data_IF_217165742963
#
_entry.id   IF_217165742963
#
_cell.length_a   1.000
_cell.length_b   1.000
_cell.length_c   1.000
_cell.angle_alpha   90.00
_cell.angle_beta   90.00
_cell.angle_gamma   90.00
#
_symmetry.space_group_name_H-M   'P 1'
#
loop_
_entity.id
_entity.type
_entity.pdbx_description
1 polymer ?
#
# COMPACT_ATOMS: atom_id res chain seq x y z
N UNK A 1 15.78 9.08 1.68
CA UNK A 1 14.61 8.98 0.78
C UNK A 1 14.02 7.81 0.33
N UNK A 2 15.21 7.19 -0.27
CA UNK A 2 15.31 6.02 -0.94
C UNK A 2 14.70 4.74 0.35
N UNK A 3 14.22 4.88 1.27
CA UNK A 3 14.71 4.47 2.75
C UNK A 3 13.31 3.25 2.99
N UNK A 4 12.09 3.96 2.20
CA UNK A 4 11.11 3.00 2.93
C UNK A 4 10.27 2.16 1.91
N UNK A 5 10.71 2.15 0.58
CA UNK A 5 10.58 0.86 0.04
C UNK A 5 11.40 -0.18 -0.10
N UNK A 6 12.94 0.19 -0.07
CA UNK A 6 13.49 -0.67 0.14
C UNK A 6 14.10 -1.54 1.61
N UNK A 7 13.64 -0.66 2.14
CA UNK A 7 13.46 -1.50 3.75
C UNK A 7 11.99 -2.41 3.49
N UNK A 8 10.85 -1.92 2.61
CA UNK A 8 9.58 -2.83 2.40
C UNK A 8 10.27 -4.13 1.78
N UNK A 9 10.82 -3.65 0.78
CA UNK A 9 11.90 -5.22 -0.43
C UNK A 9 12.79 -5.79 0.69
N UNK A 10 13.34 -5.60 1.48
CA UNK A 10 14.28 -5.99 2.62
C UNK A 10 13.79 -7.04 3.64
N UNK A 11 12.58 -6.20 4.43
CA UNK A 11 12.15 -7.04 5.53
C UNK A 11 10.58 -7.56 5.12
N UNK A 12 9.86 -7.24 4.08
CA UNK A 12 8.90 -7.69 3.94
C UNK A 12 7.64 -7.59 4.50
N UNK A 13 6.71 -8.98 4.65
CA UNK A 13 5.81 -8.61 5.69
C UNK A 13 6.17 -8.43 7.03
N UNK A 14 7.07 -8.54 7.37
CA UNK A 14 7.65 -7.86 8.83
C UNK A 14 7.83 -6.57 9.35
N UNK A 15 8.26 -5.70 8.06
CA UNK A 15 8.27 -4.10 8.52
C UNK A 15 7.11 -3.51 9.30
N UNK A 16 7.34 -3.33 10.01
CA UNK A 16 6.35 -2.07 10.61
C UNK A 16 6.60 -0.88 11.17
N UNK A 17 5.89 -0.69 12.04
CA UNK A 17 5.94 0.56 12.83
C UNK A 17 7.36 1.25 12.98
N UNK A 18 7.80 2.70 12.46
CA UNK A 18 7.11 3.89 11.91
C UNK A 18 6.94 3.92 10.54
N UNK A 19 7.60 3.26 9.55
CA UNK A 19 7.55 2.88 8.48
C UNK A 19 5.82 2.62 7.87
N UNK A 20 5.43 1.56 8.78
CA UNK A 20 3.92 0.68 7.90
C UNK A 20 3.46 0.88 9.01
N UNK A 21 1.75 1.00 8.62
CA UNK A 21 0.88 0.35 9.11
C UNK A 21 -0.30 0.02 8.60
N UNK A 22 -1.31 -0.19 9.28
CA UNK A 22 -2.45 -1.77 8.34
C UNK A 22 -3.55 -0.13 8.67
N UNK A 23 -4.36 0.18 6.99
CA UNK A 23 -5.93 0.54 6.95
C UNK A 23 -6.48 0.21 7.88
N UNK A 24 -7.24 1.28 8.30
CA UNK A 24 -8.62 1.29 8.96
C UNK A 24 -9.79 1.53 7.34
N UNK A 25 -11.09 0.47 7.58
CA UNK A 25 -11.59 0.65 6.58
C UNK A 25 -11.72 0.43 5.62
N UNK A 26 -10.52 -0.48 5.18
CA UNK A 26 -10.80 -1.57 4.10
C UNK A 26 -11.69 -2.55 4.10
N UNK A 27 -12.05 -3.27 3.23
CA UNK A 27 -12.30 -4.43 3.24
C UNK A 27 -11.63 -5.45 3.31
N UNK A 28 -10.57 -5.18 2.32
CA UNK A 28 -9.46 -6.15 2.47
C UNK A 28 -8.64 -6.18 3.83
N UNK A 29 -8.57 -7.03 4.91
CA UNK A 29 -7.60 -6.64 6.24
C UNK A 29 -6.05 -6.72 6.04
N UNK A 30 -5.72 -7.52 4.69
CA UNK A 30 -4.18 -7.13 4.52
C UNK A 30 -3.75 -5.97 3.92
N UNK A 31 -4.81 -4.85 3.73
CA UNK A 31 -4.38 -3.68 3.04
C UNK A 31 -3.05 -3.14 4.15
N UNK A 32 -2.48 -1.94 3.48
CA UNK A 32 -1.61 -1.64 4.50
C UNK A 32 -0.92 -0.52 4.04
N UNK A 33 -0.72 0.88 4.78
CA UNK A 33 0.20 1.73 4.39
C UNK A 33 1.93 1.94 4.01
N UNK A 34 2.11 2.68 3.42
CA UNK A 34 3.74 2.71 3.72
C UNK A 34 3.78 4.30 3.89
N UNK A 35 4.84 4.40 4.66
CA UNK A 35 5.13 6.02 5.25
C UNK A 35 6.31 6.33 4.74
N UNK A 36 6.72 6.54 3.67
CA UNK A 36 7.98 7.50 3.60
C UNK A 36 8.24 8.91 4.71
N UNK A 37 9.16 9.10 4.94
CA UNK A 37 9.80 10.41 5.76
C UNK A 37 8.89 11.67 4.70
N UNK A 38 8.51 12.25 5.38
CA UNK A 38 7.68 13.43 5.01
C UNK A 38 8.60 14.81 5.18
N UNK A 39 8.71 15.33 4.19
CA UNK A 39 9.80 16.83 4.29
C UNK A 39 8.80 18.01 3.60
N UNK A 40 8.95 18.82 4.97
CA UNK A 40 8.23 20.30 4.65
C UNK A 40 6.62 20.27 4.56
N UNK A 41 5.49 20.35 3.89
CA UNK A 41 4.58 20.23 3.35
C UNK A 41 3.99 19.32 3.55
N UNK A 42 4.15 18.05 2.81
CA UNK A 42 3.94 17.10 2.29
C UNK A 42 4.07 15.25 3.33
N UNK A 43 2.98 14.76 2.73
CA UNK A 43 2.49 13.57 3.88
C UNK A 43 2.80 12.19 2.60
N UNK A 44 3.47 12.05 1.97
CA UNK A 44 3.23 10.93 1.39
C UNK A 44 3.01 9.54 2.05
N UNK A 45 1.85 8.94 1.56
CA UNK A 45 1.42 7.58 1.26
C UNK A 45 1.04 6.58 0.61
N UNK A 46 2.08 5.71 0.36
CA UNK A 46 1.77 4.16 -0.98
C UNK A 46 0.45 3.37 -0.05
N UNK A 47 -0.81 3.25 -0.60
CA UNK A 47 -1.34 1.28 0.01
C UNK A 47 -0.53 0.77 -0.64
N UNK A 48 -0.25 -0.50 -0.06
CA UNK A 48 0.13 -1.97 -0.87
C UNK A 48 -0.46 -2.94 0.08
N UNK A 49 -0.48 -4.52 -0.73
CA UNK A 49 -0.75 -5.27 0.26
C UNK A 49 0.43 -6.14 -0.50
N UNK A 50 0.30 -7.48 0.62
CA UNK A 50 1.20 -8.69 -0.44
C UNK A 50 0.31 -9.94 -0.63
N UNK A 51 0.70 -9.84 -2.13
CA UNK A 51 -0.15 -10.97 -3.43
C UNK A 51 -0.11 -12.44 -2.41
N UNK A 52 -0.57 -13.54 -2.36
CA UNK A 52 -0.43 -14.83 -2.57
C UNK A 52 0.98 -15.45 -2.32
N UNK A 53 2.02 -15.07 -3.38
CA UNK A 53 3.19 -15.24 -3.61
C UNK A 53 3.98 -14.49 -2.88
N UNK A 54 3.51 -13.59 -2.12
CA UNK A 54 4.55 -13.14 -0.91
C UNK A 54 5.21 -11.86 -2.08
N UNK A 55 4.63 -11.20 -2.19
CA UNK A 55 4.91 -9.47 -3.52
C UNK A 55 4.50 -9.03 -2.79
N UNK A 56 5.22 -7.46 -2.56
CA UNK A 56 4.27 -6.36 -2.04
C UNK A 56 3.88 -5.63 -3.49
N UNK A 57 2.54 -5.73 -3.45
CA UNK A 57 2.05 -4.94 -4.38
C UNK A 57 1.88 -3.34 -4.43
N UNK A 58 2.52 -2.14 -4.57
CA UNK A 58 2.00 -0.98 -4.34
C UNK A 58 1.36 -0.38 -5.54
N UNK A 59 -0.35 -0.90 -4.73
CA UNK A 59 -2.10 -0.08 -5.63
C UNK A 59 -2.06 1.80 -6.28
N UNK A 60 -0.81 2.33 -4.87
CA UNK A 60 -1.20 3.68 -5.27
C UNK A 60 -0.28 4.55 -4.77
N UNK A 61 0.28 5.77 -4.79
CA UNK A 61 0.41 6.71 -4.38
C UNK A 61 0.03 8.24 -4.12
N UNK A 62 0.09 8.84 -3.01
CA UNK A 62 -0.35 10.07 -2.97
C UNK A 62 0.48 11.42 -1.89
N UNK A 63 -0.34 12.47 -2.20
CA UNK A 63 0.27 13.45 -0.94
C UNK A 63 -1.06 13.09 0.06
N UNK A 64 -0.99 13.19 1.07
CA UNK A 64 -2.27 13.32 2.11
C UNK A 64 -1.92 14.87 2.71
N UNK A 65 -1.52 15.42 3.02
CA UNK A 65 -1.15 16.47 3.95
C UNK A 65 -2.56 17.61 3.38
N UNK A 66 -3.03 17.40 2.42
CA UNK A 66 -4.19 18.92 1.97
C UNK A 66 -5.31 18.42 2.43
N UNK A 67 -5.71 17.00 2.47
CA UNK A 67 -7.08 16.47 3.24
C UNK A 67 -6.84 15.55 3.79
N UNK A 68 -6.81 14.91 4.79
CA UNK A 68 -6.13 13.52 5.73
C UNK A 68 -7.57 12.29 5.09
N UNK A 69 -9.00 12.55 5.59
CA UNK A 69 -9.52 12.10 5.63
C UNK A 69 -10.35 11.55 3.80
N UNK A 70 -10.55 12.71 3.02
CA UNK A 70 -11.04 12.34 1.73
C UNK A 70 -9.83 11.64 1.40
N UNK A 71 -8.28 11.69 0.89
CA UNK A 71 -7.98 10.85 1.08
C UNK A 71 -7.80 9.36 1.34
N UNK A 72 -8.18 9.47 1.95
CA UNK A 72 -8.57 7.58 2.51
C UNK A 72 -9.72 7.34 1.95
N UNK A 73 -10.87 8.16 1.93
CA UNK A 73 -12.28 7.64 1.53
C UNK A 73 -11.90 8.38 -0.33
N UNK A 74 -11.22 8.31 -0.83
CA UNK A 74 -11.17 7.75 -2.41
C UNK A 74 -9.93 7.15 -2.93
N UNK A 75 -9.05 7.13 -2.06
CA UNK A 75 -8.11 6.25 -2.23
C UNK A 75 -8.23 4.88 -2.28
N UNK A 76 -8.74 4.34 -0.72
CA UNK A 76 -8.90 2.75 -0.30
C UNK A 76 -9.71 2.29 -1.50
N UNK A 77 -11.16 2.77 -1.78
CA UNK A 77 -11.71 1.85 -2.92
C UNK A 77 -10.91 1.58 -3.91
N UNK A 78 -10.05 2.25 -4.75
CA UNK A 78 -9.03 2.61 -5.47
C UNK A 78 -8.16 1.39 -5.62
N UNK A 79 -7.36 1.26 -4.38
CA UNK A 79 -6.54 0.73 -4.15
C UNK A 79 -6.85 -0.97 -4.12
N UNK A 80 -8.67 -1.30 -3.63
CA UNK A 80 -9.00 -2.57 -3.65
C UNK A 80 -9.42 -2.66 -4.78
N UNK A 81 -9.77 -1.89 -5.58
CA UNK A 81 -9.89 -2.19 -6.98
C UNK A 81 -8.50 -3.05 -7.77
N UNK A 82 -7.80 -1.92 -7.62
CA UNK A 82 -6.46 -2.64 -8.19
C UNK A 82 -6.12 -3.81 -7.57
N UNK A 83 -6.29 -4.01 -6.54
CA UNK A 83 -5.38 -5.16 -5.72
C UNK A 83 -6.40 -6.37 -6.33
N UNK A 84 -7.80 -6.41 -6.54
CA UNK A 84 -8.73 -7.46 -7.20
C UNK A 84 -8.52 -7.97 -9.01
N UNK A 85 -7.99 -6.59 -8.97
CA UNK A 85 -7.66 -6.96 -11.14
C UNK A 85 -6.26 -7.59 -10.71
N UNK A 86 -5.28 -7.73 -10.19
CA UNK A 86 -3.58 -8.09 -9.98
C UNK A 86 -4.31 -9.40 -9.29
N UNK A 87 -4.85 -9.65 -8.56
CA UNK A 87 -5.32 -10.73 -7.59
C UNK A 87 -5.82 -12.16 -9.12
N UNK A 88 -6.71 -11.41 -9.98
CA UNK A 88 -7.13 -11.89 -11.19
C UNK A 88 -6.34 -12.24 -12.38
N UNK A 89 -5.25 -11.54 -12.22
CA UNK A 89 -4.44 -11.79 -13.36
C UNK A 89 -3.52 -12.81 -12.89
N UNK A 90 -2.97 -12.49 -11.92
CA UNK A 90 -2.33 -13.57 -11.20
C UNK A 90 -2.67 -15.57 -11.51
N UNK A 91 -4.35 -15.15 -10.92
CA UNK A 91 -5.02 -16.78 -10.93
C UNK A 91 -4.84 -17.04 -12.47
N UNK A 92 -5.00 -16.18 -13.53
CA UNK A 92 -4.98 -16.60 -14.89
C UNK A 92 -3.38 -17.06 -15.02
N UNK A 93 -2.48 -16.23 -14.64
CA UNK A 93 -0.59 -16.69 -14.76
C UNK A 93 -0.19 -17.91 -14.52
N UNK A 94 -1.37 -18.57 -13.36
CA UNK A 94 -0.68 -19.51 -12.29
C UNK A 94 -1.44 -20.78 -13.44
N UNK A 95 -2.17 -20.25 -14.10
CA UNK A 95 -2.72 -22.14 -14.98
C UNK A 95 -2.64 -21.94 -16.56
N UNK A 96 -1.07 -21.24 -16.51
CA UNK A 96 -0.68 -21.55 -17.71
C UNK A 96 0.62 -21.58 -17.87
#
# INVERSE_FOLDING_TARGET
>A
MEDAIDALAEFGPTLGRPLVDRIRGSEQHHMKELRPGSSGRSEVRILFAFDPVRRAVLLLAGDKAGSRQRWYDSNIPLAEKRYGEHLAELDTREYE
#
